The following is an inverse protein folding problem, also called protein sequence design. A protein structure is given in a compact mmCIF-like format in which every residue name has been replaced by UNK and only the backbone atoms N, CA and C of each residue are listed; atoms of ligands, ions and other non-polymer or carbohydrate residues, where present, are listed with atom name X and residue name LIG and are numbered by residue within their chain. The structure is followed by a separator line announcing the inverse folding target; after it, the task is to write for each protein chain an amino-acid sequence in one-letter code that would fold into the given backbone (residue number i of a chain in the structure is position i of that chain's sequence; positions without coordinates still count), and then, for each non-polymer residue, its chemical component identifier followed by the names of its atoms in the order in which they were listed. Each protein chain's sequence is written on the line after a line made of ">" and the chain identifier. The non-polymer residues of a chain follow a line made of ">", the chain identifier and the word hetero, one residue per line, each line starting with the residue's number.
data_IF_524203020914
#
_entry.id   IF_524203020914
#
_cell.length_a   1.000
_cell.length_b   1.000
_cell.length_c   1.000
_cell.angle_alpha   90.00
_cell.angle_beta   90.00
_cell.angle_gamma   90.00
#
_symmetry.space_group_name_H-M   'P 1'
#
loop_
_entity.id
_entity.type
_entity.pdbx_description
1 polymer ?
#
# COMPACT_ATOMS: atom_id res chain seq x y z
N UNK A 1 8.05 -0.66 5.07
CA UNK A 1 7.79 -1.79 5.29
C UNK A 1 8.54 -3.04 4.44
N UNK A 2 9.21 -2.50 3.60
CA UNK A 2 10.38 -3.59 2.86
C UNK A 2 11.63 -4.01 3.58
N UNK A 3 12.11 -2.97 4.40
CA UNK A 3 13.22 -2.80 5.45
C UNK A 3 12.98 -3.90 6.75
N UNK A 4 11.44 -4.03 7.26
CA UNK A 4 10.76 -5.19 8.33
C UNK A 4 10.88 -6.38 7.88
N UNK A 5 10.47 -6.13 6.49
CA UNK A 5 10.29 -7.48 5.76
C UNK A 5 11.71 -8.00 5.57
N UNK A 6 12.57 -7.80 4.83
CA UNK A 6 13.77 -8.24 4.83
C UNK A 6 14.30 -8.19 6.11
N UNK A 7 14.22 -7.50 7.11
CA UNK A 7 15.27 -8.10 8.99
C UNK A 7 14.32 -9.51 9.61
N UNK A 8 12.65 -9.09 8.79
CA UNK A 8 12.24 -10.61 9.40
C UNK A 8 13.01 -12.01 8.59
N UNK A 9 13.12 -11.47 7.38
CA UNK A 9 13.42 -13.01 6.82
C UNK A 9 14.91 -13.30 7.01
N UNK A 10 15.80 -12.38 7.14
CA UNK A 10 17.14 -12.49 7.87
C UNK A 10 17.26 -12.91 9.37
N UNK A 11 16.77 -12.45 10.11
CA UNK A 11 17.34 -12.08 11.47
C UNK A 11 16.18 -13.44 12.20
N UNK A 12 14.51 -13.47 12.12
CA UNK A 12 13.60 -14.07 12.46
C UNK A 12 13.80 -15.93 11.86
N UNK A 13 13.65 -15.64 10.48
CA UNK A 13 13.69 -16.50 10.04
C UNK A 13 14.97 -17.40 9.81
N UNK A 14 15.74 -16.64 9.94
CA UNK A 14 17.38 -16.98 9.53
C UNK A 14 17.84 -17.54 8.58
N UNK A 15 16.92 -17.09 7.38
CA UNK A 15 17.24 -17.37 5.76
C UNK A 15 18.54 -16.88 4.74
N UNK A 16 18.49 -17.66 3.99
CA UNK A 16 19.97 -16.96 2.83
C UNK A 16 19.55 -15.72 2.34
N UNK A 17 20.04 -14.82 1.80
CA UNK A 17 20.07 -13.68 1.13
C UNK A 17 19.31 -13.91 0.13
N UNK A 18 19.41 -15.17 -0.59
CA UNK A 18 18.69 -15.29 -1.84
C UNK A 18 16.76 -15.73 -1.57
N UNK A 19 16.77 -15.75 -0.68
CA UNK A 19 14.84 -16.04 -0.07
C UNK A 19 14.62 -14.96 0.27
N UNK A 20 15.71 -13.95 0.93
CA UNK A 20 15.20 -12.01 1.02
C UNK A 20 15.03 -12.01 -0.30
N UNK A 21 15.53 -12.11 -0.87
CA UNK A 21 15.10 -11.55 -2.58
C UNK A 21 14.06 -12.12 -3.09
N UNK A 22 13.73 -13.31 -2.96
CA UNK A 22 12.46 -14.01 -3.40
C UNK A 22 11.42 -13.31 -2.46
N UNK A 23 11.52 -13.20 -1.19
CA UNK A 23 10.43 -12.60 -0.42
C UNK A 23 10.19 -10.50 -0.60
N UNK A 24 11.24 -10.40 -1.16
CA UNK A 24 11.10 -9.02 -1.75
C UNK A 24 10.22 -8.97 -3.25
N UNK A 25 10.09 -9.74 -3.98
CA UNK A 25 9.96 -10.13 -5.64
C UNK A 25 8.12 -10.70 -5.12
N UNK A 26 8.25 -11.65 -4.02
CA UNK A 26 6.62 -11.74 -3.81
C UNK A 26 5.74 -10.69 -3.31
N UNK A 27 6.41 -10.04 -2.59
CA UNK A 27 6.19 -8.18 -1.99
C UNK A 27 5.82 -7.23 -3.19
N UNK A 28 6.55 -7.04 -4.46
CA UNK A 28 6.68 -6.28 -5.55
C UNK A 28 6.04 -6.99 -6.64
N UNK A 29 6.12 -8.19 -6.55
CA UNK A 29 5.33 -8.61 -8.12
C UNK A 29 4.16 -8.56 -8.04
N UNK A 30 2.74 -8.40 -7.43
CA UNK A 30 1.55 -8.28 -7.35
C UNK A 30 1.61 -6.45 -8.14
N UNK A 31 2.27 -5.82 -7.19
CA UNK A 31 2.44 -4.36 -7.53
C UNK A 31 2.60 -4.40 -8.69
N UNK A 32 3.46 -4.99 -9.67
CA UNK A 32 3.60 -4.90 -11.12
C UNK A 32 2.38 -5.14 -12.15
N UNK A 33 1.82 -6.49 -11.70
CA UNK A 33 0.34 -6.63 -12.33
C UNK A 33 -0.97 -5.86 -12.29
N UNK A 34 -0.88 -5.61 -11.36
CA UNK A 34 -1.78 -5.06 -10.41
C UNK A 34 -2.22 -3.61 -10.80
N UNK A 35 -1.07 -2.63 -10.88
CA UNK A 35 -1.05 -1.34 -11.00
C UNK A 35 -1.87 -0.74 -11.90
N UNK A 36 -2.03 -1.97 -13.18
CA UNK A 36 -2.87 -1.15 -14.14
C UNK A 36 -4.58 -1.34 -13.73
N UNK A 37 -4.83 -2.61 -13.52
CA UNK A 37 -6.15 -3.02 -12.45
C UNK A 37 -6.34 -1.99 -11.79
N UNK A 38 -5.61 -2.07 -10.36
CA UNK A 38 -5.81 -1.11 -10.05
C UNK A 38 -6.20 0.72 -10.14
N UNK A 39 -5.71 1.34 -11.31
CA UNK A 39 -5.93 2.29 -11.75
C UNK A 39 -7.51 2.22 -12.31
N UNK A 40 -7.84 1.54 -13.37
CA UNK A 40 -9.52 1.55 -13.80
C UNK A 40 -10.49 0.65 -12.46
N UNK A 41 -9.58 0.26 -11.23
CA UNK A 41 -10.98 -0.13 -10.70
C UNK A 41 -10.89 1.28 -9.54
N UNK A 42 -10.20 2.49 -9.23
CA UNK A 42 -10.37 3.51 -8.50
C UNK A 42 -11.40 4.08 -9.07
N UNK A 43 -11.10 4.18 -11.24
CA UNK A 43 -12.08 4.96 -11.64
C UNK A 43 -13.28 4.71 -11.77
N UNK A 44 -13.51 3.15 -11.32
CA UNK A 44 -14.93 2.72 -11.33
C UNK A 44 -15.72 2.55 -9.47
N UNK A 45 -14.93 2.31 -8.89
CA UNK A 45 -15.37 2.05 -7.39
C UNK A 45 -15.69 3.16 -7.04
N UNK A 46 -14.78 4.11 -7.17
CA UNK A 46 -14.21 5.68 -6.09
C UNK A 46 -12.85 5.49 -5.32
N UNK A 47 -12.45 6.58 -5.65
CA UNK A 47 -10.97 6.08 -4.91
C UNK A 47 -10.25 6.07 -3.44
N UNK A 48 -11.45 6.87 -2.89
CA UNK A 48 -11.89 6.77 -1.25
C UNK A 48 -12.03 5.33 -1.00
N UNK A 49 -12.87 4.59 -1.24
CA UNK A 49 -13.52 3.40 -1.00
C UNK A 49 -12.48 2.31 -1.72
N UNK A 50 -11.60 2.54 -2.55
CA UNK A 50 -10.60 1.37 -2.83
C UNK A 50 -9.54 1.79 -1.72
N UNK A 51 -9.28 2.73 -1.60
CA UNK A 51 -8.27 3.61 -0.86
C UNK A 51 -8.39 2.63 0.39
N UNK A 52 -9.36 3.54 1.05
CA UNK A 52 -10.31 2.24 2.47
C UNK A 52 -9.82 0.60 2.48
N UNK A 53 -10.56 0.27 1.36
CA UNK A 53 -10.32 -1.19 1.34
C UNK A 53 -9.42 -1.61 1.22
N UNK A 54 -8.05 -1.20 0.21
CA UNK A 54 -6.90 -1.64 0.48
C UNK A 54 -6.05 -1.88 1.77
N UNK A 55 -6.09 -0.50 2.22
CA UNK A 55 -5.80 0.20 3.28
C UNK A 55 -5.92 -0.86 4.38
N UNK A 56 -7.19 -1.33 4.89
CA UNK A 56 -8.14 -2.12 5.81
C UNK A 56 -7.95 -3.78 5.43
N UNK A 57 -7.31 -4.21 4.17
CA UNK A 57 -6.90 -5.28 4.26
C UNK A 57 -5.29 -5.21 4.60
N UNK A 58 -4.32 -4.37 3.73
CA UNK A 58 -3.21 -3.85 4.23
C UNK A 58 -2.74 -4.17 6.07
N UNK A 59 -3.70 -3.29 6.89
CA UNK A 59 -3.59 -3.86 8.85
C UNK A 59 -4.26 -4.67 8.81
N UNK A 60 -5.21 -5.75 8.48
CA UNK A 60 -5.47 -7.18 8.80
C UNK A 60 -4.23 -8.19 8.52
N UNK A 61 -3.40 -7.77 6.95
CA UNK A 61 -2.03 -8.66 6.72
C UNK A 61 -0.85 -8.58 7.71
N UNK A 62 -1.06 -7.27 8.23
CA UNK A 62 -0.19 -6.98 9.10
C UNK A 62 -0.22 -7.80 10.28
N UNK A 63 -1.45 -7.90 10.86
CA UNK A 63 -2.11 -8.04 12.24
C UNK A 63 -2.24 -9.71 12.12
N UNK A 64 -2.48 -9.96 11.08
CA UNK A 64 -2.34 -11.43 11.09
C UNK A 64 -0.71 -12.23 10.92
N UNK A 65 -0.31 -11.13 10.58
CA UNK A 65 1.29 -11.49 10.47
C UNK A 65 1.91 -11.75 12.05
N UNK A 66 1.96 -10.59 12.71
CA UNK A 66 1.82 -10.48 13.74
C UNK A 66 1.36 -11.32 15.13
N UNK A 67 0.35 -11.91 14.71
CA UNK A 67 -0.57 -12.77 15.41
C UNK A 67 0.13 -14.20 15.05
N UNK A 68 0.89 -14.57 14.12
CA UNK A 68 1.01 -15.52 13.39
C UNK A 68 2.03 -16.07 14.13
N UNK A 69 3.25 -14.71 14.10
CA UNK A 69 4.31 -14.97 15.06
C UNK A 69 4.00 -14.85 16.42
N UNK A 70 3.15 -14.23 17.06
CA UNK A 70 2.42 -14.33 18.35
C UNK A 70 2.41 -16.16 18.97
N UNK A 71 1.22 -16.62 17.79
CA UNK A 71 0.69 -18.44 18.09
C UNK A 71 1.54 -19.58 17.36
N UNK A 72 2.33 -19.31 16.68
CA UNK A 72 2.96 -20.20 16.10
C UNK A 72 4.71 -20.19 15.88
N UNK A 73 5.37 -20.79 15.27
CA UNK A 73 6.92 -20.47 14.51
C UNK A 73 6.57 -20.09 13.00
N UNK A 74 6.84 -18.77 12.79
CA UNK A 74 7.04 -18.38 11.54
C UNK A 74 7.91 -18.78 10.44
N UNK A 75 6.90 -20.08 9.44
CA UNK A 75 7.63 -20.37 8.05
C UNK A 75 7.82 -19.58 7.43
N UNK A 76 9.11 -19.48 6.79
CA UNK A 76 9.17 -18.80 5.25
C UNK A 76 7.91 -18.93 3.92
N UNK A 77 7.33 -20.28 4.30
CA UNK A 77 6.15 -20.31 3.71
C UNK A 77 5.09 -19.37 3.82
N UNK A 78 4.64 -19.37 5.03
CA UNK A 78 3.24 -18.67 5.67
C UNK A 78 4.11 -16.88 5.40
N UNK A 79 5.22 -16.39 5.89
CA UNK A 79 5.47 -15.44 5.27
C UNK A 79 4.87 -14.77 4.34
N UNK A 80 5.88 -15.69 3.06
CA UNK A 80 5.64 -15.53 1.45
C UNK A 80 4.10 -14.98 1.26
N UNK A 81 3.36 -15.92 1.76
CA UNK A 81 1.61 -15.33 1.65
C UNK A 81 1.30 -14.03 2.12
N UNK A 82 2.45 -13.68 3.30
CA UNK A 82 1.42 -12.73 3.92
C UNK A 82 2.66 -11.52 3.06
N UNK A 83 3.76 -11.70 2.43
CA UNK A 83 4.31 -10.58 1.67
C UNK A 83 3.15 -10.76 0.01
N UNK A 84 3.11 -11.33 -0.32
CA UNK A 84 2.02 -11.18 -1.16
C UNK A 84 0.67 -10.59 -1.13
N UNK A 85 0.03 -10.67 0.08
CA UNK A 85 -1.43 -10.46 0.20
C UNK A 85 -0.83 -8.75 0.69
N UNK A 86 0.30 -8.27 0.98
CA UNK A 86 0.42 -7.18 1.43
C UNK A 86 1.14 -6.36 0.11
N UNK A 87 1.12 -6.91 -0.93
CA UNK A 87 1.90 -6.57 -1.94
C UNK A 87 0.30 -5.93 -3.23
N UNK A 88 0.00 -6.65 -2.97
CA UNK A 88 -2.10 -6.94 -3.62
C UNK A 88 -2.40 -5.58 -3.10
N UNK A 89 -2.01 -5.69 -1.30
CA UNK A 89 -3.35 -4.47 -0.83
C UNK A 89 -2.22 -3.18 -1.46
N UNK A 90 -0.87 -3.06 -1.36
CA UNK A 90 -0.17 -1.60 -1.75
C UNK A 90 -0.54 -1.52 -2.84
N UNK A 91 -0.65 -2.09 -4.01
CA UNK A 91 -1.02 -2.56 -5.84
C UNK A 91 -2.31 -1.68 -5.41
N UNK A 92 -3.55 -1.79 -4.53
CA UNK A 92 -4.92 -1.01 -4.60
C UNK A 92 -4.78 0.05 -4.04
N UNK A 93 -4.44 0.12 -2.81
CA UNK A 93 -4.00 1.48 -2.54
C UNK A 93 -3.25 2.82 -2.44
N UNK A 94 -2.03 2.08 -3.46
CA UNK A 94 -0.85 3.70 -4.36
C UNK A 94 -1.74 3.87 -5.43
N UNK A 95 -2.60 3.76 -6.28
CA UNK A 95 -2.92 4.37 -7.69
C UNK A 95 -4.67 5.15 -7.08
N UNK A 96 -5.05 4.58 -5.80
CA UNK A 96 -6.40 5.14 -5.42
C UNK A 96 -5.89 6.42 -4.66
N UNK A 97 -4.68 6.07 -3.47
CA UNK A 97 -4.56 7.57 -3.14
C UNK A 97 -3.83 8.48 -3.94
N UNK A 98 -3.13 8.29 -4.54
CA UNK A 98 -2.60 9.37 -5.89
C UNK A 98 -4.15 9.75 -6.81
N UNK A 99 -4.92 9.05 -7.07
CA UNK A 99 -6.30 9.51 -7.62
C UNK A 99 -6.41 10.40 -6.92
N UNK A 100 -6.91 10.01 -5.53
CA UNK A 100 -7.54 10.82 -4.26
C UNK A 100 -6.86 12.37 -4.40
N UNK A 101 -5.30 12.41 -4.46
CA UNK A 101 -4.45 13.29 -3.99
C UNK A 101 -4.94 14.69 -5.39
N UNK A 102 -4.89 14.10 -6.80
CA UNK A 102 -4.85 14.84 -7.87
C UNK A 102 -6.19 15.96 -7.96
N UNK A 103 -7.22 14.79 -6.70
CA UNK A 103 -8.63 15.64 -6.75
C UNK A 103 -8.64 16.59 -5.78
N UNK A 104 -8.17 16.21 -5.20
CA UNK A 104 -8.06 17.25 -3.78
C UNK A 104 -7.19 18.65 -3.97
N UNK A 105 -6.20 18.39 -5.42
CA UNK A 105 -5.16 19.70 -5.54
C UNK A 105 -6.01 21.20 -5.99
N UNK A 106 -6.81 20.93 -6.54
CA UNK A 106 -8.20 22.24 -7.21
C UNK A 106 -6.83 23.09 -7.78
N UNK A 107 -6.83 22.86 -8.93
CA UNK A 107 -5.69 23.53 -9.95
C UNK A 107 -4.35 23.77 -9.50
N UNK A 108 -3.66 23.32 -7.89
CA UNK A 108 -2.29 23.37 -7.65
C UNK A 108 -1.48 22.22 -7.51
N UNK A 109 -1.38 21.10 -8.14
CA UNK A 109 -1.24 19.61 -8.69
C UNK A 109 0.07 19.40 -7.96
N UNK A 110 1.03 20.42 -9.16
CA UNK A 110 2.31 20.19 -8.82
C UNK A 110 2.76 20.90 -7.45
N UNK A 111 2.40 21.24 -6.36
CA UNK A 111 2.89 22.09 -5.18
C UNK A 111 2.00 20.94 -3.99
N UNK A 112 1.04 20.28 -4.88
CA UNK A 112 0.24 19.14 -3.36
C UNK A 112 0.87 17.90 -3.81
N UNK A 113 1.59 17.38 -4.94
CA UNK A 113 2.27 16.90 -4.90
C UNK A 113 3.94 16.62 -4.79
N UNK A 114 4.32 17.61 -4.97
CA UNK A 114 5.31 18.36 -3.82
C UNK A 114 5.71 17.99 -2.29
N UNK A 115 3.99 18.42 -1.98
CA UNK A 115 3.94 18.43 0.01
C UNK A 115 3.73 16.70 -0.29
N UNK A 116 3.13 16.07 -0.65
CA UNK A 116 2.71 14.81 -0.40
C UNK A 116 4.25 14.03 -0.23
N UNK A 117 4.74 14.21 -1.48
CA UNK A 117 6.34 13.08 -1.49
C UNK A 117 7.09 13.84 -0.51
N UNK A 118 7.27 15.13 0.34
CA UNK A 118 8.23 15.41 1.31
C UNK A 118 7.52 14.76 2.29
N UNK A 119 6.51 14.91 2.94
CA UNK A 119 5.93 13.98 3.58
C UNK A 119 6.17 12.19 3.51
N UNK A 120 5.88 11.96 2.91
CA UNK A 120 6.35 10.38 2.43
C UNK A 120 7.71 10.44 2.69
N UNK A 121 8.67 10.55 2.07
CA UNK A 121 10.19 10.88 2.36
C UNK A 121 10.37 11.17 3.24
N UNK A 122 9.99 12.10 4.40
CA UNK A 122 10.48 12.18 5.69
C UNK A 122 9.63 10.98 6.87
N UNK A 123 8.45 10.64 6.22
CA UNK A 123 7.85 9.55 7.41
C UNK A 123 9.34 8.21 6.77
N UNK A 124 9.41 8.35 5.65
CA UNK A 124 10.29 6.71 4.87
C UNK A 124 11.24 7.24 6.08
N UNK A 125 11.96 8.28 5.76
CA UNK A 125 13.07 8.11 6.79
C UNK A 125 13.08 7.71 8.05
N UNK A 126 11.91 8.16 8.42
CA UNK A 126 11.83 7.83 10.09
C UNK A 126 10.97 6.59 10.56
N UNK A 127 10.75 5.79 9.50
CA UNK A 127 10.75 4.32 9.35
C UNK A 127 11.68 3.84 9.73
N UNK A 128 13.04 4.37 8.42
CA UNK A 128 14.34 3.65 8.56
C UNK A 128 15.06 3.55 9.66
N UNK A 129 15.00 4.47 10.61
CA UNK A 129 15.11 5.01 11.31
C UNK A 129 14.83 3.62 13.06
N UNK A 130 13.38 4.09 12.81
CA UNK A 130 12.58 3.17 13.74
C UNK A 130 12.93 1.37 13.32
N UNK A 131 13.21 1.32 12.17
CA UNK A 131 13.63 -0.03 11.88
C UNK A 131 15.03 -0.30 11.82
N UNK A 132 15.34 0.30 12.21
CA UNK A 132 17.30 0.10 12.94
C UNK A 132 17.05 -0.30 14.33
N UNK A 133 15.83 -0.32 14.97
CA UNK A 133 15.73 -0.18 16.56
C UNK A 133 15.09 -1.90 16.79
N UNK A 134 15.03 -2.31 15.12
CA UNK A 134 14.08 -3.73 15.51
C UNK A 134 14.75 -4.82 15.88
N UNK A 135 15.95 -5.12 16.60
CA UNK A 135 17.05 -5.78 16.88
C UNK A 135 16.63 -5.88 18.89
N UNK A 136 16.29 -4.72 19.08
CA UNK A 136 16.23 -4.41 20.83
C UNK A 136 14.64 -3.79 20.89
N UNK A 137 13.87 -3.49 19.89
CA UNK A 137 12.11 -4.09 20.13
C UNK A 137 11.39 -4.88 20.16
N UNK A 138 11.99 -6.02 18.97
CA UNK A 138 11.40 -7.25 18.50
C UNK A 138 10.46 -7.04 17.54
N UNK A 139 10.45 -8.38 17.03
CA UNK A 139 9.60 -8.39 15.83
C UNK A 139 7.91 -8.34 15.78
N UNK A 140 7.69 -8.41 16.93
CA UNK A 140 5.68 -8.65 17.15
C UNK A 140 5.77 -7.15 17.61
N UNK A 141 6.12 -6.63 18.46
CA UNK A 141 6.26 -4.81 18.85
C UNK A 141 6.27 -4.30 17.07
N UNK A 142 7.16 -4.31 16.31
CA UNK A 142 7.30 -3.35 15.19
C UNK A 142 5.89 -3.62 14.27
N UNK A 143 5.43 -5.40 13.70
CA UNK A 143 4.64 -5.30 13.40
C UNK A 143 3.16 -5.27 14.07
N UNK A 144 3.39 -5.30 15.48
CA UNK A 144 1.81 -4.14 15.90
C UNK A 144 1.98 -3.27 16.08
N UNK A 145 2.47 -2.60 15.80
CA UNK A 145 2.94 -0.48 15.42
C UNK A 145 2.66 -0.26 14.11
N UNK A 146 3.03 -1.70 13.35
CA UNK A 146 2.90 -1.63 11.70
C UNK A 146 1.79 -1.37 11.44
N UNK A 147 0.77 -2.51 12.06
CA UNK A 147 -0.45 -2.85 11.85
C UNK A 147 -1.47 -1.69 12.29
N UNK A 148 -1.35 -0.85 13.31
CA UNK A 148 -1.81 0.40 14.50
C UNK A 148 -1.64 1.55 13.15
N UNK A 149 -0.45 1.81 12.46
CA UNK A 149 -0.65 2.80 12.34
C UNK A 149 -0.99 2.43 10.51
N UNK A 150 -1.49 1.54 9.73
CA UNK A 150 -2.06 0.86 9.25
C UNK A 150 -3.85 1.06 9.21
N UNK A 151 -4.08 0.67 10.09
CA UNK A 151 -5.31 0.79 10.64
C UNK A 151 -5.90 2.46 10.72
N UNK A 152 -4.85 2.90 11.34
CA UNK A 152 -5.02 4.69 11.40
C UNK A 152 -5.22 5.31 10.56
N UNK A 153 -4.42 4.71 9.16
CA UNK A 153 -4.68 5.44 7.58
C UNK A 153 -5.87 5.00 7.29
N UNK A 154 -6.38 3.46 7.56
CA UNK A 154 -7.96 3.44 6.95
C UNK A 154 -9.05 3.93 7.40
N UNK A 155 -8.92 3.92 9.02
CA UNK A 155 -9.37 5.25 9.59
C UNK A 155 -9.79 6.93 8.91
N UNK A 156 -8.56 6.71 8.73
CA UNK A 156 -8.42 8.20 7.71
C UNK A 156 -9.32 8.34 6.45
N UNK A 157 -9.08 7.31 5.72
CA UNK A 157 -9.55 7.21 4.53
C UNK A 157 -11.13 7.13 4.92
N UNK A 158 -11.55 6.76 5.95
CA UNK A 158 -13.30 6.34 6.49
C UNK A 158 -13.31 7.77 6.70
N UNK A 159 -12.81 8.96 7.36
CA UNK A 159 -13.29 10.46 7.73
C UNK A 159 -13.05 10.77 6.89
N UNK A 160 -12.20 11.33 5.68
CA UNK A 160 -12.04 11.74 4.85
C UNK A 160 -13.49 11.96 3.82
N UNK A 161 -14.18 13.53 3.93
CA UNK A 161 -15.16 13.86 3.08
C UNK A 161 -14.27 14.10 2.14
N UNK A 162 -14.80 13.46 0.99
CA UNK A 162 -14.61 13.77 -0.67
C UNK A 162 -15.87 13.71 -1.67
N UNK A 163 -15.80 14.80 -2.07
CA UNK A 163 -17.03 15.67 -3.29
C UNK A 163 -17.02 13.97 -4.10
N UNK A 164 -18.09 13.59 -4.31
CA UNK A 164 -19.00 12.63 -4.83
C UNK A 164 -18.44 12.74 -6.46
N UNK A 165 -17.40 12.33 -7.13
CA UNK A 165 -17.03 12.08 -8.53
C UNK A 165 -18.15 11.40 -9.09
N UNK A 166 -18.77 12.94 -9.89
CA UNK A 166 -20.00 12.37 -10.89
C UNK A 166 -18.76 11.31 -12.03
N UNK A 167 -19.27 9.92 -12.05
CA UNK A 167 -18.78 9.31 -13.24
C UNK A 167 -18.39 10.55 -14.42
N UNK A 168 -16.91 10.55 -15.03
CA UNK A 168 -17.36 10.90 -16.55
C UNK A 168 -17.55 10.59 -17.13
N UNK A 169 -18.80 11.40 -17.72
CA UNK A 169 -20.19 11.96 -18.99
C UNK A 169 -18.57 11.14 -20.09
N UNK A 170 -19.48 9.61 -20.22
CA UNK A 170 -19.14 9.00 -21.58
C UNK A 170 -19.65 10.27 -22.79
N UNK A 171 -18.26 10.98 -23.34
CA UNK A 171 -18.71 11.83 -24.41
C UNK A 171 -18.77 10.82 -25.66
N UNK A 172 -19.85 10.45 -26.63
CA UNK A 172 -19.99 9.68 -27.36
C UNK A 172 -19.63 10.37 -28.35
N UNK A 173 -19.10 11.14 -28.45
CA UNK A 173 -18.85 11.62 -29.89
C UNK A 173 -17.33 12.34 -30.22
N UNK A 174 -15.91 11.06 -30.19
CA UNK A 174 -14.89 11.44 -30.90
C UNK A 174 -14.71 10.97 -32.21
N UNK A 175 -15.99 9.76 -32.17
CA UNK A 175 -16.02 8.72 -33.77
C UNK A 175 -16.80 9.62 -34.51
N UNK A 176 -17.39 10.27 -34.41
CA UNK A 176 -18.69 10.92 -35.55
C UNK A 176 -17.55 12.06 -36.14
N UNK A 177 -17.02 12.86 -35.90
CA UNK A 177 -16.21 13.81 -36.46
C UNK A 177 -14.80 13.20 -37.28
N UNK A 178 -14.53 12.20 -37.30
CA UNK A 178 -13.70 11.70 -38.10
C UNK A 178 -14.45 10.90 -39.15
N UNK A 179 -15.38 10.64 -39.11
CA UNK A 179 -15.92 10.25 -40.38
C UNK A 179 -16.63 11.33 -41.16
N UNK A 180 -16.56 12.56 -41.13
CA UNK A 180 -17.24 13.78 -42.19
C UNK A 180 -15.80 14.35 -42.46
N UNK A 181 -14.56 14.49 -42.39
CA UNK A 181 -13.39 14.24 -43.29
C UNK A 181 -13.05 13.97 -44.29
#
# INVERSE_FOLDING_TARGET
>A
QGVVFAWLVTIILNETPDKVGIAQMAYLLPGTFLILIGGSLADHFGGRRLALLGQSFAALTAAGLALTLALTELTYTVFLFFAVAMGCAQAIVTPARDGLLTLVAEGKIQRRVIQASMIQFGIQTIGFLISSLADTVGAMLMLSFQSFVLSMGALAYYLLDVPQQTPPRTRPHLISHLLES
#
